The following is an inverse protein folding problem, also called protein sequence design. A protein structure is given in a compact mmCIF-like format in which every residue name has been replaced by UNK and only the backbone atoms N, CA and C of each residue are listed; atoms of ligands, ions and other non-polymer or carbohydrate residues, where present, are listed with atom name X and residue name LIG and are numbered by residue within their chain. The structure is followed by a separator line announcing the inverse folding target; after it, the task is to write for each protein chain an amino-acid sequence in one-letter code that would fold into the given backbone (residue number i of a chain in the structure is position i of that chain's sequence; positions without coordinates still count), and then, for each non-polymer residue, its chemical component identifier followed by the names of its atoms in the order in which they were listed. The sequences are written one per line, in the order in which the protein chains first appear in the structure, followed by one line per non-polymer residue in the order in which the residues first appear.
data_IF_179619538596
#
_entry.id   IF_179619538596
#
_cell.length_a   1.000
_cell.length_b   1.000
_cell.length_c   1.000
_cell.angle_alpha   90.00
_cell.angle_beta   90.00
_cell.angle_gamma   90.00
#
_symmetry.space_group_name_H-M   'P 1'
#
loop_
_entity.id
_entity.type
_entity.pdbx_description
1 polymer ?
#
# COMPACT_ATOMS: atom_id res chain seq x y z
N UNK A 1 32.62 4.04 51.91
CA UNK A 1 32.42 5.24 50.56
C UNK A 1 32.62 4.05 49.62
N UNK A 2 32.45 2.86 49.55
CA UNK A 2 32.24 1.63 48.67
C UNK A 2 31.19 1.59 47.78
N UNK A 3 30.07 1.74 49.05
CA UNK A 3 28.28 1.75 48.40
C UNK A 3 27.86 2.35 47.26
N UNK A 4 28.32 3.53 47.21
CA UNK A 4 28.11 4.67 46.16
C UNK A 4 28.72 4.49 44.78
N UNK A 5 29.69 3.44 44.72
CA UNK A 5 30.38 3.09 43.41
C UNK A 5 29.59 2.01 42.90
N UNK A 6 29.19 1.14 43.62
CA UNK A 6 28.59 -0.09 43.34
C UNK A 6 27.07 0.12 42.66
N UNK A 7 26.57 1.14 43.39
CA UNK A 7 25.26 1.52 43.10
C UNK A 7 25.24 2.18 42.04
N UNK A 8 26.35 2.95 41.53
CA UNK A 8 26.42 3.26 40.05
C UNK A 8 27.01 2.69 39.12
N UNK A 9 27.29 1.68 39.42
CA UNK A 9 27.99 0.57 37.99
C UNK A 9 26.53 -0.07 37.87
N UNK A 10 25.93 -0.79 39.21
CA UNK A 10 24.49 -1.16 38.88
C UNK A 10 23.11 -0.19 37.56
N UNK A 11 23.54 0.59 38.35
CA UNK A 11 22.89 1.85 37.47
C UNK A 11 22.85 1.90 36.30
N UNK A 12 24.58 2.07 35.31
CA UNK A 12 24.94 1.81 34.27
C UNK A 12 24.44 0.69 33.33
N UNK A 13 24.50 -0.48 34.17
CA UNK A 13 24.57 -1.63 33.45
C UNK A 13 23.14 -1.63 33.31
N UNK A 14 21.99 -1.44 34.03
CA UNK A 14 20.73 -1.50 33.59
C UNK A 14 20.47 -0.53 32.51
N UNK A 15 20.70 0.48 32.67
CA UNK A 15 20.59 1.49 31.76
C UNK A 15 20.97 1.18 30.14
N UNK A 16 22.26 0.42 29.79
CA UNK A 16 22.94 -0.34 29.19
C UNK A 16 22.09 -1.80 28.76
N UNK A 17 21.32 -2.59 29.22
CA UNK A 17 20.95 -3.28 29.27
C UNK A 17 19.11 -3.00 28.21
N UNK A 18 18.67 -1.97 29.02
CA UNK A 18 17.26 -1.46 28.45
C UNK A 18 18.06 -0.72 27.03
N UNK A 19 19.04 -0.07 27.00
CA UNK A 19 19.22 0.56 25.91
C UNK A 19 19.55 -0.52 24.65
N UNK A 20 19.92 -1.67 24.90
CA UNK A 20 20.74 -2.66 23.99
C UNK A 20 19.10 -3.40 23.92
N UNK A 21 17.72 -3.52 24.90
CA UNK A 21 16.87 -4.02 24.49
C UNK A 21 16.09 -3.50 23.27
N UNK A 22 15.84 -2.06 23.95
CA UNK A 22 15.08 -0.87 22.79
C UNK A 22 15.62 -0.81 20.96
N UNK A 23 16.98 -1.33 20.86
CA UNK A 23 18.06 -1.42 19.60
C UNK A 23 17.42 -2.69 19.26
N UNK A 24 17.28 -3.62 20.09
CA UNK A 24 16.80 -4.87 19.42
C UNK A 24 15.74 -4.86 19.07
N UNK A 25 14.56 -4.58 19.84
CA UNK A 25 13.29 -4.71 19.75
C UNK A 25 12.99 -3.85 17.93
N UNK A 26 13.77 -2.90 18.18
CA UNK A 26 13.48 -1.48 16.77
C UNK A 26 13.82 -2.17 15.05
N UNK A 27 15.48 -3.31 15.91
CA UNK A 27 15.79 -4.31 14.59
C UNK A 27 14.61 -5.33 14.02
N UNK A 28 14.10 -5.87 15.09
CA UNK A 28 13.24 -6.98 14.80
C UNK A 28 12.00 -6.64 14.44
N UNK A 29 11.36 -5.22 14.63
CA UNK A 29 10.34 -4.68 14.29
C UNK A 29 10.86 -4.06 12.60
N UNK A 30 11.79 -3.32 11.97
CA UNK A 30 12.10 -3.10 10.89
C UNK A 30 12.26 -4.78 10.27
N UNK A 31 12.93 -5.43 10.46
CA UNK A 31 12.99 -7.45 9.94
C UNK A 31 11.70 -7.45 9.32
N UNK A 32 10.44 -7.40 10.55
CA UNK A 32 9.41 -7.39 9.96
C UNK A 32 8.76 -6.99 9.37
N UNK A 33 8.96 -5.71 9.15
CA UNK A 33 8.15 -5.14 8.38
C UNK A 33 8.10 -4.96 6.94
N UNK A 34 10.38 -5.16 6.52
CA UNK A 34 10.43 -5.82 5.55
C UNK A 34 10.00 -7.23 4.87
N UNK A 35 9.88 -7.90 5.27
CA UNK A 35 9.09 -9.05 5.17
C UNK A 35 7.97 -9.00 5.04
N UNK A 36 7.08 -8.19 5.43
CA UNK A 36 5.65 -8.01 5.33
C UNK A 36 5.67 -7.22 4.11
N UNK A 37 6.46 -6.21 3.88
CA UNK A 37 6.42 -5.70 2.58
C UNK A 37 6.32 -6.38 1.13
N UNK A 38 7.95 -7.25 1.46
CA UNK A 38 8.18 -8.23 0.57
C UNK A 38 6.95 -9.00 -0.58
N UNK A 39 6.02 -10.02 1.02
CA UNK A 39 4.88 -10.62 0.78
C UNK A 39 3.58 -9.44 0.13
N UNK A 40 3.72 -8.58 0.29
CA UNK A 40 2.48 -7.49 0.02
C UNK A 40 3.23 -7.29 -1.17
N UNK A 41 4.15 -6.74 -1.64
CA UNK A 41 4.95 -6.47 -2.96
C UNK A 41 4.05 -7.70 -4.06
N UNK A 42 4.88 -9.03 -3.57
CA UNK A 42 4.62 -10.27 -3.84
C UNK A 42 2.84 -10.87 -4.48
N UNK A 43 2.22 -10.27 -3.37
CA UNK A 43 0.77 -10.72 -3.60
C UNK A 43 -0.27 -9.63 -4.61
N UNK A 44 0.30 -8.56 -4.80
CA UNK A 44 0.01 -7.43 -5.17
C UNK A 44 0.52 -7.40 -6.80
N UNK A 45 1.40 -7.93 -6.58
CA UNK A 45 2.04 -8.24 -8.32
C UNK A 45 0.84 -9.74 -8.90
N UNK A 46 0.83 -10.27 -8.23
CA UNK A 46 0.41 -11.64 -8.53
C UNK A 46 -1.59 -11.14 -8.77
N UNK A 47 -1.85 -10.51 -8.06
CA UNK A 47 -3.52 -9.89 -7.85
C UNK A 47 -3.38 -8.91 -9.51
N UNK A 48 -2.89 -7.73 -9.46
CA UNK A 48 -2.38 -7.13 -10.43
C UNK A 48 -2.16 -7.60 -12.14
N UNK A 49 -1.78 -9.04 -12.32
CA UNK A 49 -1.62 -9.81 -13.28
C UNK A 49 -2.58 -10.44 -13.67
N UNK A 50 -3.04 -10.92 -12.55
CA UNK A 50 -4.73 -11.69 -12.66
C UNK A 50 -5.43 -10.98 -13.08
N UNK A 51 -5.91 -10.03 -12.79
CA UNK A 51 -6.76 -9.01 -13.31
C UNK A 51 -6.67 -8.14 -14.82
N UNK A 52 -5.23 -8.25 -15.08
CA UNK A 52 -5.21 -7.76 -16.34
C UNK A 52 -4.78 -8.53 -17.32
N UNK A 53 -4.51 -9.93 -16.93
CA UNK A 53 -4.34 -11.15 -18.26
C UNK A 53 -5.49 -11.63 -18.57
N UNK A 54 -7.18 -11.71 -18.12
CA UNK A 54 -7.58 -11.75 -18.62
C UNK A 54 -8.60 -11.01 -19.22
N UNK A 55 -7.73 -9.65 -19.88
CA UNK A 55 -8.55 -8.53 -20.49
C UNK A 55 -8.83 -9.00 -22.08
N UNK A 56 -10.12 -9.19 -22.58
CA UNK A 56 -10.28 -10.06 -23.94
C UNK A 56 -11.16 -8.41 -24.90
N UNK A 57 -11.06 -7.32 -24.26
CA UNK A 57 -11.14 -6.38 -25.24
C UNK A 57 -11.65 -6.74 -26.76
N UNK A 58 -12.32 -6.89 -27.50
CA UNK A 58 -12.30 -7.10 -28.95
C UNK A 58 -12.09 -6.16 -29.78
N UNK A 59 -11.98 -4.72 -29.44
CA UNK A 59 -12.42 -3.60 -29.77
C UNK A 59 -11.25 -2.94 -29.74
N UNK A 60 -10.09 -3.36 -29.07
CA UNK A 60 -8.25 -2.69 -29.14
C UNK A 60 -8.13 -2.38 -28.12
N UNK A 61 -9.77 -1.82 -27.17
CA UNK A 61 -9.16 -1.36 -25.82
C UNK A 61 -8.22 -2.52 -24.78
N UNK A 62 -7.56 -2.07 -23.99
CA UNK A 62 -6.88 -2.63 -23.09
C UNK A 62 -6.42 -2.36 -21.76
N UNK A 63 -5.96 -3.23 -20.66
CA UNK A 63 -5.66 -2.61 -19.21
C UNK A 63 -4.32 -3.06 -19.15
N UNK A 64 -3.47 -1.72 -19.05
CA UNK A 64 -1.87 -2.28 -19.05
C UNK A 64 -1.34 -1.63 -17.62
N UNK A 65 -0.83 -2.60 -16.68
CA UNK A 65 -0.22 -2.27 -14.94
C UNK A 65 0.90 -1.49 -15.54
N UNK A 66 1.10 -0.31 -14.17
CA UNK A 66 2.19 0.85 -14.75
C UNK A 66 2.84 0.57 -12.95
N UNK A 67 4.05 0.84 -13.12
CA UNK A 67 5.05 0.40 -11.70
C UNK A 67 4.65 2.04 -10.77
N UNK A 68 4.42 1.12 -9.40
CA UNK A 68 4.09 1.89 -8.27
C UNK A 68 5.70 1.86 -7.43
N UNK A 69 5.85 3.19 -6.91
CA UNK A 69 6.67 3.44 -6.02
C UNK A 69 6.67 2.63 -4.78
N UNK A 70 5.36 2.39 -4.21
CA UNK A 70 5.29 1.83 -3.59
C UNK A 70 5.03 -0.18 -3.32
N UNK A 71 5.06 -0.93 -2.53
CA UNK A 71 4.31 -1.84 -2.59
C UNK A 71 2.58 -2.00 -2.55
N UNK A 72 2.61 -2.30 -4.65
CA UNK A 72 1.01 -1.38 -4.91
C UNK A 72 1.49 -1.64 -6.48
N UNK A 73 0.33 -1.22 -7.02
CA UNK A 73 -0.09 -1.15 -8.80
C UNK A 73 -1.16 -0.09 -8.85
N UNK A 74 -1.12 0.51 -10.41
CA UNK A 74 -1.90 0.94 -11.20
C UNK A 74 -2.81 0.73 -11.92
N UNK A 75 -3.88 0.55 -12.44
CA UNK A 75 -4.15 -0.35 -13.91
C UNK A 75 -4.48 0.72 -14.41
N UNK A 76 -4.26 1.04 -15.55
CA UNK A 76 -5.09 1.99 -16.68
C UNK A 76 -6.05 1.37 -17.79
N UNK A 77 -7.02 2.08 -17.98
CA UNK A 77 -7.94 1.33 -19.22
C UNK A 77 -7.16 2.55 -20.63
N UNK A 78 -7.20 1.55 -21.31
CA UNK A 78 -6.63 2.71 -22.73
C UNK A 78 -7.81 2.32 -23.46
N UNK A 79 -8.74 3.07 -24.42
CA UNK A 79 -9.45 3.22 -24.98
C UNK A 79 -8.87 3.70 -26.68
N UNK A 80 -9.66 2.93 -27.32
CA UNK A 80 -8.94 3.42 -29.36
C UNK A 80 -9.32 4.84 -29.76
N UNK A 81 -9.97 6.25 -28.43
CA UNK A 81 -10.36 6.94 -28.69
C UNK A 81 -9.60 7.82 -28.07
N UNK A 82 -8.38 7.48 -27.51
CA UNK A 82 -7.41 8.71 -26.19
C UNK A 82 -8.00 8.94 -25.51
N UNK A 83 -9.43 8.94 -24.92
CA UNK A 83 -9.60 9.34 -23.31
C UNK A 83 -9.06 7.71 -22.59
N UNK A 84 -8.28 8.55 -21.80
CA UNK A 84 -7.81 7.44 -20.74
C UNK A 84 -8.56 7.85 -19.60
N UNK A 85 -9.80 7.03 -18.88
CA UNK A 85 -10.37 6.85 -17.75
C UNK A 85 -9.53 7.27 -16.59
N UNK A 86 -9.59 7.65 -15.36
CA UNK A 86 -9.35 7.61 -14.03
C UNK A 86 -8.60 6.46 -13.52
N UNK A 87 -6.96 6.44 -13.31
CA UNK A 87 -6.21 4.92 -12.83
C UNK A 87 -6.95 4.11 -11.66
N UNK A 88 -7.20 3.02 -11.98
CA UNK A 88 -7.38 2.32 -10.64
C UNK A 88 -6.06 1.63 -9.97
N UNK A 89 -6.13 2.43 -8.41
CA UNK A 89 -4.37 2.61 -7.86
C UNK A 89 -4.63 1.82 -6.64
N UNK A 90 -3.80 1.34 -6.36
CA UNK A 90 -3.86 0.19 -4.99
C UNK A 90 -2.26 0.81 -4.72
N UNK A 91 -2.75 1.04 -3.45
CA UNK A 91 -1.35 1.28 -2.35
C UNK A 91 -1.03 0.58 -0.78
N UNK A 92 -0.24 -0.11 -0.59
CA UNK A 92 0.18 -0.54 0.87
C UNK A 92 1.04 0.11 1.43
N UNK A 93 0.88 0.43 3.20
CA UNK A 93 1.57 0.24 3.86
C UNK A 93 1.61 -0.59 5.16
N UNK A 94 3.10 -0.93 5.18
CA UNK A 94 3.11 -2.24 6.12
C UNK A 94 3.91 -1.39 7.05
N UNK A 95 3.68 -2.02 8.93
CA UNK A 95 4.38 -1.74 10.00
C UNK A 95 3.89 -3.17 11.08
N UNK A 96 5.23 -3.71 10.68
CA UNK A 96 5.37 -4.69 11.86
C UNK A 96 4.85 -5.58 10.82
N UNK A 97 3.79 -6.46 11.91
CA UNK A 97 3.33 -7.44 10.43
C UNK A 97 1.65 -6.99 9.96
N UNK A 98 1.37 -5.76 9.91
CA UNK A 98 0.25 -5.32 10.00
C UNK A 98 0.48 -4.61 8.25
N UNK A 99 -0.59 -4.41 7.47
CA UNK A 99 -0.65 -3.88 6.40
C UNK A 99 -1.87 -2.95 6.43
N UNK A 100 -1.83 -1.76 5.91
CA UNK A 100 -3.01 -0.68 5.59
C UNK A 100 -2.80 -1.02 3.74
N UNK A 101 -4.03 -0.98 3.71
CA UNK A 101 -4.73 -1.15 1.56
C UNK A 101 -5.36 0.00 1.30
N UNK A 102 -4.87 1.10 0.38
CA UNK A 102 -5.80 2.09 0.50
C UNK A 102 -6.28 1.78 -1.36
N UNK A 103 -7.08 2.01 -1.58
CA UNK A 103 -7.73 2.15 -3.30
C UNK A 103 -8.29 3.62 -3.72
N UNK A 104 -7.34 3.64 -5.16
CA UNK A 104 -8.41 4.84 -5.54
C UNK A 104 -9.18 4.44 -6.79
N UNK A 105 -10.28 4.71 -6.95
CA UNK A 105 -10.70 5.21 -8.75
C UNK A 105 -10.51 5.50 -9.40
N UNK A 106 -9.31 6.69 -9.01
CA UNK A 106 -8.57 7.37 -9.59
C UNK A 106 -9.33 9.02 -9.59
N UNK A 107 -10.46 9.23 -9.16
CA UNK A 107 -11.66 10.06 -9.24
C UNK A 107 -10.91 11.41 -8.79
N UNK A 108 -10.31 12.49 -9.88
CA UNK A 108 -10.13 13.97 -9.18
C UNK A 108 -11.02 14.87 -9.38
N UNK A 109 -11.11 15.39 -8.08
CA UNK A 109 -12.47 16.74 -8.04
C UNK A 109 -11.53 17.78 -7.83
N UNK A 110 -11.70 19.06 -8.78
CA UNK A 110 -11.21 20.19 -8.70
C UNK A 110 -11.48 21.01 -7.27
N UNK A 111 -10.92 21.48 -6.23
CA UNK A 111 -11.13 22.20 -5.25
C UNK A 111 -11.66 23.43 -6.12
N UNK A 112 -12.59 23.99 -5.63
CA UNK A 112 -13.97 24.83 -6.26
C UNK A 112 -13.09 25.69 -5.22
N UNK A 113 -12.59 27.20 -5.78
CA UNK A 113 -11.91 28.61 -5.25
C UNK A 113 -10.24 28.51 -5.00
N UNK A 114 -9.90 27.46 -5.76
CA UNK A 114 -8.06 27.08 -6.20
C UNK A 114 -7.91 28.04 -7.13
N UNK A 115 -7.20 28.85 -7.46
CA UNK A 115 -6.57 28.94 -9.06
C UNK A 115 -5.08 28.37 -8.90
N UNK A 116 -5.41 27.66 -10.16
CA UNK A 116 -4.27 26.71 -9.58
C UNK A 116 -4.90 25.06 -10.07
N UNK A 117 -4.90 24.29 -11.28
CA UNK A 117 -5.72 23.06 -11.40
C UNK A 117 -4.78 22.21 -9.70
N UNK A 118 -4.92 22.94 -8.24
CA UNK A 118 -4.46 21.38 -7.59
C UNK A 118 -6.06 20.91 -6.94
N UNK A 119 -5.48 19.28 -6.92
CA UNK A 119 -6.75 18.41 -6.39
C UNK A 119 -6.55 17.51 -5.51
N UNK A 120 -6.80 16.51 -4.81
CA UNK A 120 -6.63 15.52 -3.87
C UNK A 120 -7.82 14.36 -4.67
N UNK A 121 -6.52 13.30 -5.29
CA UNK A 121 -7.33 11.97 -5.19
C UNK A 121 -8.64 11.81 -4.61
N UNK A 122 -9.69 12.38 -3.86
CA UNK A 122 -11.00 12.62 -3.60
C UNK A 122 -11.05 11.27 -2.86
N UNK A 123 -10.60 10.07 -3.24
CA UNK A 123 -11.43 9.26 -2.93
C UNK A 123 -10.86 7.92 -2.86
N UNK A 124 -9.34 7.73 -2.35
CA UNK A 124 -8.29 7.09 -1.87
C UNK A 124 -9.10 6.65 -0.56
N UNK A 125 -9.36 5.05 -0.41
CA UNK A 125 -10.10 4.62 0.74
C UNK A 125 -9.28 3.51 1.33
N UNK A 126 -9.36 3.77 2.43
CA UNK A 126 -8.53 2.77 3.28
C UNK A 126 -9.65 1.19 2.88
N UNK A 127 -9.24 -0.07 1.81
CA UNK A 127 -10.03 -0.88 1.89
C UNK A 127 -9.80 -1.91 2.67
N UNK A 128 -8.81 -1.94 3.31
CA UNK A 128 -8.23 -2.80 4.35
C UNK A 128 -7.07 -2.47 5.12
N UNK A 129 -7.19 -2.97 6.31
CA UNK A 129 -6.18 -2.95 7.93
C UNK A 129 -6.59 -4.30 8.50
N UNK A 130 -5.00 -4.80 9.29
CA UNK A 130 -4.54 -5.52 10.23
C UNK A 130 -3.37 -6.70 9.14
N UNK A 131 -3.19 -7.89 9.58
CA UNK A 131 -2.70 -8.42 9.27
C UNK A 131 -2.40 -8.74 7.47
N UNK A 132 -1.52 -10.16 7.48
CA UNK A 132 -1.40 -10.01 5.59
C UNK A 132 -2.77 -11.13 5.77
N UNK A 133 -3.36 -11.46 4.84
CA UNK A 133 -4.92 -11.74 4.56
C UNK A 133 -4.59 -12.18 3.23
N UNK A 134 -4.03 -12.93 2.16
CA UNK A 134 -4.19 -12.88 0.98
C UNK A 134 -5.59 -13.05 0.26
N UNK A 135 -6.49 -13.99 0.96
CA UNK A 135 -8.15 -14.38 0.53
C UNK A 135 -8.72 -12.90 0.75
N UNK A 136 -8.70 -11.82 1.97
CA UNK A 136 -9.29 -10.85 1.69
C UNK A 136 -9.12 -9.68 1.33
N UNK A 137 -7.53 -9.67 1.41
CA UNK A 137 -6.76 -8.81 -0.08
C UNK A 137 -7.22 -8.72 -1.01
N UNK A 138 -6.66 -10.23 -1.38
CA UNK A 138 -7.63 -10.70 -3.05
C UNK A 138 -9.31 -10.05 -3.31
N UNK A 139 -9.83 -10.23 -2.42
CA UNK A 139 -11.28 -10.31 -2.59
C UNK A 139 -12.01 -8.86 -2.46
N UNK A 140 -11.81 -7.88 -1.43
CA UNK A 140 -11.72 -6.82 -1.75
C UNK A 140 -10.95 -5.76 -2.63
N UNK A 141 -10.27 -5.99 -3.25
CA UNK A 141 -9.30 -5.46 -4.30
C UNK A 141 -10.00 -6.03 -5.61
N UNK A 142 -10.36 -7.40 -6.01
CA UNK A 142 -11.23 -7.60 -7.22
C UNK A 142 -12.54 -6.89 -7.02
N UNK A 143 -13.40 -6.99 -6.06
CA UNK A 143 -14.85 -6.13 -5.85
C UNK A 143 -14.87 -4.45 -6.17
N UNK A 144 -13.31 -3.84 -5.99
CA UNK A 144 -13.45 -2.71 -6.00
C UNK A 144 -12.68 -2.40 -7.79
N UNK A 145 -12.16 -3.22 -8.08
CA UNK A 145 -11.96 -3.34 -9.34
C UNK A 145 -12.96 -3.41 -10.51
N UNK A 146 -13.63 -4.72 -10.08
CA UNK A 146 -15.26 -5.04 -11.27
C UNK A 146 -15.72 -3.44 -10.59
N UNK A 147 -15.99 -2.80 -9.65
CA UNK A 147 -16.53 -1.93 -9.37
C UNK A 147 -16.05 -0.31 -10.25
N UNK A 148 -14.70 -0.23 -10.58
CA UNK A 148 -14.20 0.75 -11.03
C UNK A 148 -14.53 0.76 -12.60
N UNK A 149 -14.12 -0.91 -13.30
CA UNK A 149 -13.69 -1.33 -14.78
C UNK A 149 -15.49 -1.39 -14.72
N UNK A 150 -16.45 -0.86 -14.31
CA UNK A 150 -17.35 -1.08 -14.83
C UNK A 150 -18.46 0.33 -15.10
N UNK A 151 -17.53 0.98 -14.18
CA UNK A 151 -18.10 2.76 -14.86
C UNK A 151 -17.56 2.71 -15.77
N UNK A 152 -16.24 2.50 -15.83
CA UNK A 152 -15.21 3.33 -17.37
C UNK A 152 -15.70 2.22 -18.72
N UNK A 153 -16.50 1.21 -18.70
CA UNK A 153 -16.91 0.82 -19.81
C UNK A 153 -18.23 1.66 -20.34
N UNK A 154 -19.14 2.68 -19.41
CA UNK A 154 -20.17 3.16 -19.17
C UNK A 154 -20.09 4.42 -20.10
#
# INVERSE_FOLDING_TARGET
MTHIHDDIEHVKNHVELENKAEVQEKQEQKLETQRTEKQMKELLYAISKDLTSNDKSDDGSHLVQTDAKAPGFEILFVSHGGHNPTPFSVTATCKGSNVELQISDGKWESIPNVSGNWGHWADTKTAYSGPVNESKIYKVITESFLTWYKKVLQ
#
